data_IF_041325370018
#
_entry.id   IF_041325370018
#
_cell.length_a   1.000
_cell.length_b   1.000
_cell.length_c   1.000
_cell.angle_alpha   90.00
_cell.angle_beta   90.00
_cell.angle_gamma   90.00
#
_symmetry.space_group_name_H-M   'P 1'
#
loop_
_entity.id
_entity.type
_entity.pdbx_description
1 polymer ?
#
# COMPACT_ATOMS: atom_id res chain seq x y z
N UNK A 1 3.85 -6.80 16.16
CA UNK A 1 4.47 -6.52 15.42
C UNK A 1 4.18 -5.23 14.60
N UNK A 2 2.38 -4.99 13.88
CA UNK A 2 2.06 -4.30 13.40
C UNK A 2 1.49 -3.13 14.02
N UNK A 3 1.17 -2.68 15.39
CA UNK A 3 1.45 -2.42 16.43
C UNK A 3 2.59 -1.30 16.57
N UNK A 4 3.67 -1.56 16.14
CA UNK A 4 4.78 -0.38 16.18
C UNK A 4 4.31 0.35 14.74
N UNK A 5 3.96 -0.01 13.46
CA UNK A 5 3.92 0.30 12.60
C UNK A 5 2.93 1.36 12.63
N UNK A 6 1.49 1.25 13.44
CA UNK A 6 0.17 1.77 13.80
C UNK A 6 0.95 2.92 14.48
N UNK A 7 1.94 2.54 15.75
CA UNK A 7 2.21 4.00 16.32
C UNK A 7 3.30 4.88 15.81
N UNK A 8 3.71 4.55 14.58
CA UNK A 8 4.45 5.94 13.66
C UNK A 8 3.23 6.67 12.73
N UNK A 9 2.03 6.25 12.78
CA UNK A 9 0.66 6.82 12.23
C UNK A 9 -0.12 7.41 13.06
N UNK A 10 0.24 8.79 11.93
CA UNK A 10 -0.85 10.18 13.03
C UNK A 10 -2.65 9.76 12.87
N UNK A 11 -3.34 10.07 13.91
CA UNK A 11 -4.79 9.71 13.54
C UNK A 11 -5.56 9.90 12.24
N UNK A 12 -6.27 9.52 11.63
CA UNK A 12 -6.62 9.35 10.09
C UNK A 12 -5.70 9.32 9.11
N UNK A 13 -4.58 8.68 9.57
CA UNK A 13 -3.44 8.97 8.51
C UNK A 13 -3.55 7.81 7.70
N UNK A 14 -2.86 7.38 6.24
CA UNK A 14 -3.39 6.65 5.45
C UNK A 14 -2.32 5.50 5.10
N UNK A 15 -2.81 4.25 4.85
CA UNK A 15 -1.89 3.04 4.95
C UNK A 15 -2.18 2.74 3.50
N UNK A 16 -0.94 2.17 2.92
CA UNK A 16 -0.88 1.59 1.84
C UNK A 16 -0.56 0.36 1.76
N UNK A 17 -1.34 -0.25 1.17
CA UNK A 17 -1.12 -1.89 1.27
C UNK A 17 -0.94 -2.19 -0.03
N UNK A 18 0.16 -3.08 -0.14
CA UNK A 18 0.64 -3.86 -1.66
C UNK A 18 1.12 -5.50 -1.24
N UNK A 19 0.20 -6.11 -1.70
CA UNK A 19 -0.05 -7.34 -1.15
C UNK A 19 -1.76 -7.85 -0.29
N UNK A 20 -2.87 -7.50 -0.85
CA UNK A 20 -3.63 -8.07 0.13
C UNK A 20 -4.22 -9.52 0.68
N UNK A 21 -3.01 -10.28 0.74
CA UNK A 21 -3.21 -11.43 0.79
C UNK A 21 -3.96 -12.30 2.12
N UNK A 22 -3.31 -12.95 3.08
CA UNK A 22 -4.59 -13.24 4.28
C UNK A 22 -3.78 -12.12 5.72
N UNK A 23 -2.26 -11.73 5.59
CA UNK A 23 -2.27 -11.17 5.79
C UNK A 23 -2.77 -9.51 5.66
N UNK A 24 -2.49 -9.55 4.75
CA UNK A 24 -2.73 -7.71 3.81
C UNK A 24 -4.24 -7.62 4.47
N UNK A 25 -5.37 -8.96 4.48
CA UNK A 25 -6.68 -8.31 4.83
C UNK A 25 -6.79 -7.98 6.34
N UNK A 26 -5.84 -9.06 7.34
CA UNK A 26 -5.68 -8.54 8.33
C UNK A 26 -5.19 -7.55 8.79
N UNK A 27 -4.35 -7.27 8.04
CA UNK A 27 -3.62 -5.46 8.49
C UNK A 27 -4.77 -4.53 8.12
N UNK A 28 -5.29 -4.72 7.25
CA UNK A 28 -6.74 -4.06 6.95
C UNK A 28 -7.48 -3.73 8.22
N UNK A 29 -7.79 -4.74 8.46
CA UNK A 29 -8.90 -4.64 9.86
C UNK A 29 -8.32 -4.10 10.72
N UNK A 30 -7.12 -4.27 11.37
CA UNK A 30 -6.50 -3.82 12.43
C UNK A 30 -6.33 -2.34 12.08
N UNK A 31 -5.78 -2.03 10.88
CA UNK A 31 -5.93 -0.57 10.36
C UNK A 31 -7.47 0.51 10.90
N UNK A 32 -8.07 -0.60 10.68
CA UNK A 32 -9.97 0.23 10.33
C UNK A 32 -9.71 0.42 12.20
N UNK A 33 -9.52 -0.85 12.64
CA UNK A 33 -9.82 0.07 14.03
C UNK A 33 -9.15 0.72 14.98
N UNK A 34 -8.18 1.36 13.88
CA UNK A 34 -7.10 2.28 14.38
C UNK A 34 -7.57 3.67 13.48
N UNK A 35 -8.92 3.48 13.26
CA UNK A 35 -8.86 4.67 12.33
C UNK A 35 -8.42 5.44 11.24
N UNK A 36 -7.40 4.19 10.70
CA UNK A 36 -6.74 4.61 9.21
C UNK A 36 -7.87 4.11 8.60
N UNK A 37 -7.33 5.27 7.27
CA UNK A 37 -6.96 4.88 5.73
C UNK A 37 -6.98 4.37 5.31
N UNK A 38 -7.06 3.42 4.21
CA UNK A 38 -6.13 1.92 3.47
C UNK A 38 -6.47 1.93 1.98
N UNK A 39 -5.46 1.89 1.29
CA UNK A 39 -5.62 2.10 -0.18
C UNK A 39 -4.97 0.45 -0.24
N UNK A 40 -5.22 -0.04 -1.25
CA UNK A 40 -4.75 -1.48 -1.30
C UNK A 40 -4.59 -1.52 -3.01
N UNK A 41 -3.58 -2.56 -3.01
CA UNK A 41 -3.05 -2.61 -4.21
C UNK A 41 -2.74 -4.24 -4.13
N UNK A 42 -2.79 -5.20 -4.83
CA UNK A 42 -2.54 -6.40 -5.00
C UNK A 42 -1.89 -7.06 -6.27
N UNK A 43 -0.34 -6.41 -6.66
CA UNK A 43 -0.02 -7.28 -7.71
C UNK A 43 0.65 -8.31 -7.58
N UNK A 44 0.41 -9.86 -8.48
CA UNK A 44 -1.47 -9.90 -9.53
C UNK A 44 -2.29 -10.61 -8.50
N UNK A 45 -3.02 -10.30 -8.03
CA UNK A 45 -4.55 -10.70 -7.85
C UNK A 45 -5.30 -10.15 -8.70
N UNK A 46 -5.10 -10.81 -10.26
CA UNK A 46 -5.68 -11.57 -11.34
C UNK A 46 -5.90 -11.47 -12.68
N UNK A 47 -5.63 -12.18 -13.16
CA UNK A 47 -6.37 -12.08 -14.53
C UNK A 47 -7.64 -12.77 -14.25
N UNK A 48 -8.35 -13.20 -13.17
CA UNK A 48 -9.19 -13.63 -12.91
C UNK A 48 -10.91 -13.12 -11.62
N UNK A 49 -10.55 -12.18 -11.14
CA UNK A 49 -11.21 -11.49 -9.81
C UNK A 49 -11.08 -10.12 -10.44
N UNK A 50 -10.86 -9.73 -11.76
CA UNK A 50 -10.78 -8.36 -11.84
C UNK A 50 -12.52 -8.19 -12.48
N UNK A 51 -13.47 -9.61 -12.45
CA UNK A 51 -14.79 -8.92 -12.86
C UNK A 51 -15.60 -9.10 -11.64
N UNK A 52 -15.19 -9.70 -10.55
CA UNK A 52 -15.79 -9.62 -9.22
C UNK A 52 -15.60 -8.19 -8.78
N UNK A 53 -14.44 -6.99 -8.67
CA UNK A 53 -13.96 -6.13 -8.28
C UNK A 53 -14.97 -5.16 -8.92
N UNK A 54 -16.02 -4.86 -10.39
CA UNK A 54 -16.49 -3.97 -10.86
C UNK A 54 -18.00 -3.58 -9.27
N UNK A 55 -18.15 -4.47 -9.18
CA UNK A 55 -19.58 -4.46 -8.51
C UNK A 55 -19.31 -4.15 -6.66
N UNK A 56 -18.05 -4.26 -6.43
CA UNK A 56 -17.97 -3.36 -4.86
C UNK A 56 -17.47 -1.84 -5.30
N UNK A 57 -17.07 -1.31 -6.17
CA UNK A 57 -16.50 0.00 -5.90
C UNK A 57 -17.74 0.99 -6.96
N UNK A 58 -18.83 1.64 -6.89
CA UNK A 58 -19.51 2.22 -7.12
C UNK A 58 -18.86 3.64 -6.43
N UNK A 59 -17.83 3.84 -6.65
CA UNK A 59 -17.19 5.48 -6.70
C UNK A 59 -16.76 6.22 -8.09
N UNK A 60 -17.52 6.44 -8.27
CA UNK A 60 -17.40 7.46 -9.25
C UNK A 60 -16.37 8.34 -9.26
N UNK A 61 -15.81 8.19 -9.46
CA UNK A 61 -14.27 8.81 -9.80
C UNK A 61 -14.41 9.87 -11.20
N UNK A 62 -15.04 10.75 -10.43
CA UNK A 62 -15.56 12.01 -11.08
C UNK A 62 -14.78 12.88 -12.47
N UNK A 63 -14.99 12.14 -13.41
CA UNK A 63 -14.06 12.66 -14.51
C UNK A 63 -12.49 13.22 -14.43
N UNK A 64 -12.23 11.99 -14.34
CA UNK A 64 -10.70 12.05 -15.01
C UNK A 64 -9.47 12.60 -14.48
N UNK A 65 -8.24 12.10 -13.84
CA UNK A 65 -7.19 13.50 -13.47
C UNK A 65 -7.50 14.44 -12.37
N UNK A 66 -7.35 14.31 -11.17
CA UNK A 66 -6.83 15.14 -10.26
C UNK A 66 -7.83 16.10 -9.13
N UNK A 67 -7.35 15.30 -7.83
CA UNK A 67 -8.81 15.38 -6.87
C UNK A 67 -9.08 14.76 -6.28
N UNK A 68 -9.12 13.42 -6.11
CA UNK A 68 -9.81 12.79 -4.87
C UNK A 68 -10.16 13.58 -3.40
N UNK A 69 -11.16 13.87 -3.37
CA UNK A 69 -12.00 14.64 -2.06
C UNK A 69 -11.91 13.54 -1.38
N UNK A 70 -10.39 13.05 -0.12
CA UNK A 70 -9.76 12.04 0.40
C UNK A 70 -10.99 11.76 1.82
N UNK A 71 -11.99 12.75 1.46
CA UNK A 71 -13.07 12.85 3.10
C UNK A 71 -14.07 11.95 2.75
N UNK A 72 -14.32 11.37 1.10
CA UNK A 72 -15.73 10.20 0.91
C UNK A 72 -14.68 8.88 0.62
N UNK A 73 -13.47 8.76 0.62
CA UNK A 73 -13.07 7.19 0.51
C UNK A 73 -13.48 6.24 1.49
N UNK A 74 -13.95 5.55 0.88
CA UNK A 74 -15.05 4.28 1.85
C UNK A 74 -12.91 3.62 1.91
N UNK A 75 -13.00 2.67 3.00
CA UNK A 75 -12.09 1.79 3.90
C UNK A 75 -11.56 0.80 2.47
N UNK A 76 -12.02 0.25 1.71
CA UNK A 76 -11.80 -0.56 0.18
C UNK A 76 -11.61 -0.46 -0.85
N UNK A 77 -10.59 0.67 -0.53
CA UNK A 77 -10.39 1.10 -2.25
C UNK A 77 -9.09 0.41 -3.05
N UNK A 78 -9.52 -0.46 -3.74
CA UNK A 78 -8.21 -0.55 -4.44
C UNK A 78 -7.41 0.30 -5.50
N UNK A 79 -6.56 0.33 -5.86
CA UNK A 79 -5.76 1.58 -6.58
C UNK A 79 -4.34 1.17 -7.16
N UNK A 80 -4.04 1.65 -8.54
CA UNK A 80 -2.44 1.34 -8.74
C UNK A 80 -1.51 1.68 -7.67
N UNK A 81 -0.37 0.76 -7.69
CA UNK A 81 0.63 1.20 -6.85
C UNK A 81 1.04 2.86 -6.79
N UNK A 82 1.05 3.77 -8.16
CA UNK A 82 1.34 5.29 -8.00
C UNK A 82 0.35 5.63 -7.71
N UNK A 83 -0.99 5.06 -6.66
CA UNK A 83 -1.60 6.37 -6.01
C UNK A 83 -1.39 6.03 -4.64
N UNK A 84 -0.77 4.49 -4.23
CA UNK A 84 -0.61 4.76 -2.97
C UNK A 84 0.96 5.05 -2.73
N UNK A 85 1.60 4.93 -3.54
CA UNK A 85 3.18 6.23 -3.74
C UNK A 85 2.61 7.50 -3.77
N UNK A 86 2.02 7.92 -3.76
CA UNK A 86 1.53 9.39 -3.75
C UNK A 86 1.06 10.19 -2.44
N UNK A 87 0.02 8.89 -1.94
CA UNK A 87 -0.97 9.33 -0.82
C UNK A 87 -0.67 9.12 0.61
N UNK A 88 0.08 7.30 0.33
CA UNK A 88 0.19 7.08 2.00
C UNK A 88 1.23 7.60 2.45
N UNK A 89 0.81 7.27 3.98
CA UNK A 89 2.40 7.93 4.51
C UNK A 89 2.77 6.88 5.30
N UNK A 90 2.28 6.04 5.43
CA UNK A 90 3.09 4.36 5.84
C UNK A 90 2.20 3.24 4.44
N UNK A 91 3.62 2.54 4.10
CA UNK A 91 3.80 1.59 3.04
C UNK A 91 3.88 0.16 3.79
N UNK A 92 2.94 -0.80 3.71
CA UNK A 92 3.04 -1.98 3.85
C UNK A 92 3.20 -3.15 3.15
N UNK A 93 4.41 -3.51 2.41
CA UNK A 93 4.83 -4.42 1.28
C UNK A 93 4.74 -5.88 1.48
N UNK A 94 3.81 -6.60 1.28
CA UNK A 94 3.73 -8.03 1.15
C UNK A 94 3.69 -9.15 0.36
N UNK A 95 4.34 -9.15 -0.40
CA UNK A 95 4.44 -10.10 -1.33
C UNK A 95 5.25 -11.00 -1.27
N UNK A 96 5.11 -12.29 -2.03
CA UNK A 96 5.81 -13.67 -2.40
C UNK A 96 6.96 -12.97 -3.60
N UNK A 97 8.46 -13.20 -3.34
CA UNK A 97 9.50 -13.10 -3.72
C UNK A 97 9.58 -14.01 -5.11
N UNK A 98 9.63 -13.20 -6.04
CA UNK A 98 9.57 -14.18 -7.30
C UNK A 98 10.60 -12.93 -8.82
N UNK A 99 10.15 -13.35 -9.72
CA UNK A 99 11.29 -12.75 -10.72
C UNK A 99 10.83 -10.96 -10.88
N UNK A 100 9.46 -11.47 -10.70
CA UNK A 100 8.47 -9.79 -10.77
C UNK A 100 8.69 -8.90 -9.88
N UNK A 101 8.83 -9.74 -8.56
CA UNK A 101 8.12 -8.69 -6.88
C UNK A 101 10.03 -8.70 -6.64
N UNK A 102 11.23 -9.32 -7.11
CA UNK A 102 12.54 -8.56 -6.62
C UNK A 102 12.84 -7.40 -7.60
N UNK A 103 13.72 -6.93 -6.46
CA UNK A 103 13.79 -5.13 -6.81
C UNK A 103 13.11 -4.11 -6.85
N UNK A 104 11.39 -4.39 -7.35
CA UNK A 104 10.29 -4.09 -6.99
C UNK A 104 10.52 -2.90 -6.38
N UNK A 105 10.67 -2.87 -4.95
CA UNK A 105 10.94 -1.17 -4.12
C UNK A 105 12.60 -0.58 -4.77
N UNK A 106 12.01 -0.18 -5.85
CA UNK A 106 13.11 0.06 -6.74
C UNK A 106 13.37 1.78 -6.66
N UNK A 107 14.50 3.09 -6.80
CA UNK A 107 14.55 4.18 -6.66
C UNK A 107 13.86 4.90 -7.49
N UNK A 108 12.54 4.35 -8.60
CA UNK A 108 11.59 4.63 -8.95
C UNK A 108 10.46 4.95 -7.93
N UNK A 109 10.40 3.73 -7.42
CA UNK A 109 9.39 3.69 -6.67
C UNK A 109 9.71 4.29 -5.44
N UNK A 110 10.66 4.81 -4.59
CA UNK A 110 11.34 5.64 -4.02
C UNK A 110 10.76 7.43 -4.28
N UNK A 111 10.86 7.05 -5.45
CA UNK A 111 11.20 8.86 -6.15
C UNK A 111 9.26 9.16 -6.21
N UNK A 112 8.69 8.25 -6.29
CA UNK A 112 7.40 8.14 -6.43
C UNK A 112 6.33 8.19 -4.94
N UNK A 113 7.09 7.64 -4.19
CA UNK A 113 6.59 8.19 -2.87
C UNK A 113 6.57 9.13 -2.05
N UNK A 114 6.00 9.58 -0.73
CA UNK A 114 6.45 10.92 -0.40
C UNK A 114 7.27 10.96 0.53
N UNK A 115 8.16 11.89 0.54
CA UNK A 115 9.52 11.87 1.01
C UNK A 115 9.19 11.59 2.62
N UNK A 116 8.22 11.62 3.22
CA UNK A 116 8.03 11.17 4.79
C UNK A 116 7.39 10.12 5.01
N UNK A 117 7.18 9.13 3.96
CA UNK A 117 6.75 7.73 3.81
C UNK A 117 7.23 6.62 4.67
N UNK A 118 6.76 5.80 5.35
CA UNK A 118 7.72 4.71 5.74
C UNK A 118 7.19 3.99 5.39
N UNK A 119 8.33 3.31 4.93
CA UNK A 119 7.95 1.43 3.72
C UNK A 119 7.94 0.31 4.58
N UNK A 120 7.36 -0.15 5.32
CA UNK A 120 7.29 -1.88 6.22
C UNK A 120 7.43 -2.98 4.98
N UNK A 121 8.64 -3.76 5.12
CA UNK A 121 9.13 -4.57 3.92
C UNK A 121 8.11 -5.99 5.37
N UNK A 122 7.39 -6.78 4.67
CA UNK A 122 6.89 -7.73 5.42
C UNK A 122 7.50 -9.45 4.73
N UNK A 123 8.18 -9.06 3.64
CA UNK A 123 8.55 -10.04 2.72
C UNK A 123 10.01 -10.12 2.90
N UNK A 124 10.51 -11.13 1.74
CA UNK A 124 11.61 -11.03 1.44
C UNK A 124 12.28 -9.88 1.48
N UNK A 125 13.70 -9.73 1.78
CA UNK A 125 14.47 -8.50 1.44
C UNK A 125 15.11 -8.18 0.04
N UNK A 126 14.96 -9.07 -0.40
CA UNK A 126 15.42 -9.18 -2.08
C UNK A 126 14.26 -7.75 -3.00
N UNK A 127 12.93 -7.86 -2.58
CA UNK A 127 11.98 -7.17 -2.81
C UNK A 127 12.56 -6.08 -3.09
N UNK A 128 13.17 -5.31 -2.16
CA UNK A 128 14.05 -3.93 -2.05
C UNK A 128 15.58 -4.24 -3.24
N UNK A 129 15.79 -3.24 -3.68
CA UNK A 129 16.90 -3.09 -4.72
C UNK A 129 17.81 -2.98 -3.09
N UNK A 130 19.17 -3.31 -3.80
CA UNK A 130 20.12 -4.07 -2.39
C UNK A 130 20.60 -2.33 -1.93
N UNK A 131 20.93 -1.46 -2.50
CA UNK A 131 21.16 0.02 -1.86
C UNK A 131 20.17 0.81 -1.42
N UNK A 132 19.11 0.28 -1.21
CA UNK A 132 18.55 1.34 -0.69
C UNK A 132 17.56 0.51 0.77
N UNK A 133 17.94 -0.97 1.04
CA UNK A 133 17.92 -1.45 2.00
C UNK A 133 18.60 -0.72 3.60
N UNK A 134 19.59 0.36 3.26
CA UNK A 134 19.79 1.53 4.26
C UNK A 134 18.95 2.73 4.02
N UNK A 135 18.20 2.35 3.38
CA UNK A 135 16.94 3.85 3.46
C UNK A 135 16.70 4.01 4.59
N UNK A 136 16.43 5.15 5.04
CA UNK A 136 15.75 5.77 6.51
C UNK A 136 14.49 5.57 5.94
N UNK A 137 13.87 5.78 5.35
CA UNK A 137 12.01 5.58 5.25
C UNK A 137 11.81 3.75 5.23
N UNK A 138 12.58 3.46 4.85
CA UNK A 138 12.72 1.61 4.90
C UNK A 138 12.78 1.17 6.08
N UNK A 139 11.73 -0.04 6.39
CA UNK A 139 11.69 -0.10 7.90
C UNK A 139 11.52 -2.66 7.29
N UNK A 140 12.15 -3.47 8.45
CA UNK A 140 12.10 -4.69 7.73
C UNK A 140 11.55 -5.34 9.28
N UNK A 141 10.95 -5.92 8.99
CA UNK A 141 9.60 -6.88 9.76
C UNK A 141 10.36 -8.18 10.47
#
# INVERSE_FOLDING_TARGET
>A
MPERMFKEMEQGGTLGLIGVGKFGSELKKMAEQYGLRTLLCDPPRSISDAEDLNDALHVDWGNGMGGCDFSQVETETFVPVSEICKYADVIAVQVPLNDSTKDMIDSGFMAACRKNAIIWIFSDPAVVQNHLRQDPQIRFA
#
